data_IF_380964426503
#
_entry.id   IF_380964426503
#
_cell.length_a   1.000
_cell.length_b   1.000
_cell.length_c   1.000
_cell.angle_alpha   90.00
_cell.angle_beta   90.00
_cell.angle_gamma   90.00
#
_symmetry.space_group_name_H-M   'P 1'
#
loop_
_entity.id
_entity.type
_entity.pdbx_description
1 polymer ?
#
# COMPACT_ATOMS: atom_id res chain seq x y z
N UNK A 1 12.73 -1.48 -8.43
CA UNK A 1 11.83 -0.51 -8.22
C UNK A 1 12.75 0.75 -6.86
N UNK A 2 13.41 0.89 -6.25
CA UNK A 2 14.31 1.03 -4.81
C UNK A 2 15.30 2.02 -5.66
N UNK A 3 15.87 1.15 -6.25
CA UNK A 3 17.62 1.57 -7.37
C UNK A 3 16.93 3.06 -7.62
N UNK A 4 15.85 3.11 -8.22
CA UNK A 4 15.04 4.22 -9.11
C UNK A 4 14.48 5.26 -8.29
N UNK A 5 13.90 4.64 -6.81
CA UNK A 5 13.48 5.87 -6.05
C UNK A 5 14.01 6.06 -4.97
N UNK A 6 15.42 5.53 -4.81
CA UNK A 6 16.02 6.13 -4.06
C UNK A 6 16.78 7.99 -4.38
N UNK A 7 16.97 7.99 -6.04
CA UNK A 7 17.52 9.89 -5.97
C UNK A 7 16.55 10.48 -5.54
N UNK A 8 14.96 9.96 -5.56
CA UNK A 8 13.96 10.71 -5.59
C UNK A 8 13.78 11.30 -4.54
N UNK A 9 14.08 10.46 -3.37
CA UNK A 9 14.11 10.46 -1.86
C UNK A 9 15.35 11.70 -1.01
N UNK A 10 16.22 12.62 -1.91
CA UNK A 10 16.90 13.66 -1.64
C UNK A 10 16.35 14.30 -2.92
N UNK A 11 15.33 14.43 -3.83
CA UNK A 11 15.09 15.35 -4.32
C UNK A 11 14.08 16.28 -3.44
N UNK A 12 14.71 17.54 -2.92
CA UNK A 12 14.21 18.76 -1.99
C UNK A 12 12.79 19.29 -2.51
N UNK A 13 12.07 18.83 -3.92
CA UNK A 13 11.32 19.60 -4.28
C UNK A 13 9.32 19.03 -3.60
N UNK A 14 9.99 17.68 -3.21
CA UNK A 14 8.01 17.34 -2.72
C UNK A 14 8.38 16.96 -1.11
N UNK A 15 7.53 17.82 -0.15
CA UNK A 15 7.28 18.17 1.31
C UNK A 15 6.25 17.00 0.94
N UNK A 16 5.94 16.15 1.89
CA UNK A 16 4.87 15.60 2.68
C UNK A 16 3.33 15.87 2.00
N UNK A 17 2.78 15.05 1.57
CA UNK A 17 1.45 15.34 1.08
C UNK A 17 0.46 15.82 2.13
N UNK A 18 -0.55 16.63 1.44
CA UNK A 18 -1.41 17.38 2.94
C UNK A 18 -1.83 16.60 3.68
N UNK A 19 -2.40 15.92 3.43
CA UNK A 19 -3.13 14.24 4.80
C UNK A 19 -2.04 13.65 5.68
N UNK A 20 -0.90 14.20 5.46
CA UNK A 20 0.23 13.23 6.30
C UNK A 20 0.45 14.29 7.69
N UNK A 21 0.69 15.23 7.60
CA UNK A 21 0.33 16.00 8.76
C UNK A 21 -0.93 15.62 9.58
N UNK A 22 -2.36 15.71 9.01
CA UNK A 22 -3.54 15.07 9.70
C UNK A 22 -3.56 13.93 10.10
N UNK A 23 -2.86 13.06 9.47
CA UNK A 23 -3.04 11.93 10.14
C UNK A 23 -1.87 11.88 11.36
N UNK A 24 -0.44 12.17 11.37
CA UNK A 24 0.02 12.81 12.92
C UNK A 24 -0.53 13.59 13.85
N UNK A 25 -0.92 14.36 13.08
CA UNK A 25 -2.25 14.81 14.44
C UNK A 25 -3.18 14.20 15.12
N UNK A 26 -3.85 13.14 14.44
CA UNK A 26 -5.05 12.52 14.47
C UNK A 26 -4.38 11.11 15.89
N UNK A 27 -3.08 10.70 15.19
CA UNK A 27 -2.59 9.46 15.64
C UNK A 27 -1.99 10.19 17.38
N UNK A 28 -1.17 11.43 17.46
CA UNK A 28 -0.84 12.10 18.48
C UNK A 28 -2.19 12.04 19.29
N UNK A 29 -3.25 12.22 18.86
CA UNK A 29 -4.37 12.45 20.05
C UNK A 29 -5.20 11.06 20.64
N UNK A 30 -4.67 10.34 19.80
CA UNK A 30 -4.52 8.43 20.00
C UNK A 30 -3.38 8.18 21.16
N UNK A 31 -2.69 8.46 20.99
CA UNK A 31 -1.31 8.18 21.61
C UNK A 31 -1.70 9.19 23.01
N UNK A 32 -2.13 10.01 23.13
CA UNK A 32 -2.02 10.63 24.25
C UNK A 32 -3.57 10.43 25.25
N UNK A 33 -3.98 9.27 24.50
CA UNK A 33 -5.38 8.47 25.46
C UNK A 33 -6.55 8.79 24.88
N UNK A 34 -6.66 9.53 23.77
CA UNK A 34 -7.83 10.05 22.99
C UNK A 34 -8.54 8.58 22.69
N UNK A 35 -10.10 8.15 22.85
CA UNK A 35 -10.78 7.11 22.31
C UNK A 35 -12.36 7.36 22.00
N UNK A 36 -12.49 8.45 22.23
CA UNK A 36 -13.62 8.69 21.06
C UNK A 36 -13.42 9.78 19.75
N UNK A 37 -13.42 8.42 18.75
CA UNK A 37 -13.24 8.58 17.56
C UNK A 37 -13.65 10.27 17.21
N UNK A 38 -15.18 10.42 17.33
CA UNK A 38 -15.71 11.66 16.89
C UNK A 38 -15.08 13.24 17.61
N UNK A 39 -14.11 12.75 18.51
CA UNK A 39 -13.22 13.78 19.02
C UNK A 39 -11.40 14.00 18.03
N UNK A 40 -11.35 13.40 17.31
CA UNK A 40 -10.30 12.97 16.30
C UNK A 40 -10.21 14.12 15.27
N UNK A 41 -9.59 14.96 15.35
CA UNK A 41 -9.12 16.14 14.41
C UNK A 41 -8.16 16.62 13.86
N UNK A 42 -8.10 17.18 13.09
CA UNK A 42 -6.51 17.87 12.47
C UNK A 42 -6.95 19.47 12.05
N UNK A 43 -5.84 20.24 11.40
CA UNK A 43 -5.90 21.57 10.82
C UNK A 43 -7.10 21.49 10.02
N UNK A 44 -6.83 19.91 8.96
CA UNK A 44 -7.68 19.92 7.80
C UNK A 44 -9.16 19.31 8.47
N UNK A 45 -9.29 19.73 9.54
CA UNK A 45 -10.59 18.87 9.82
C UNK A 45 -10.89 17.79 10.59
N UNK A 46 -12.30 16.82 11.08
CA UNK A 46 -12.59 15.67 11.45
C UNK A 46 -11.67 14.36 10.82
N UNK A 47 -11.81 13.46 11.44
CA UNK A 47 -11.26 12.20 11.04
C UNK A 47 -12.32 11.25 10.33
N UNK A 48 -11.90 11.54 8.76
CA UNK A 48 -13.10 11.18 7.85
C UNK A 48 -12.57 9.37 7.74
N UNK A 49 -11.42 8.92 8.12
CA UNK A 49 -10.86 8.03 7.87
C UNK A 49 -11.30 6.98 8.78
N UNK A 50 -11.70 5.22 8.67
CA UNK A 50 -11.75 4.33 9.72
C UNK A 50 -10.40 4.17 10.09
N UNK A 51 -10.80 3.77 11.58
CA UNK A 51 -9.02 4.44 12.63
C UNK A 51 -8.62 3.27 12.43
N UNK A 52 -8.05 2.58 11.64
CA UNK A 52 -7.31 1.53 11.69
C UNK A 52 -5.81 2.27 10.72
N UNK A 53 -6.11 3.43 10.19
CA UNK A 53 -5.15 3.85 9.24
C UNK A 53 -3.98 4.59 10.44
N UNK A 54 -4.81 5.03 12.03
CA UNK A 54 -4.30 5.75 12.65
C UNK A 54 -3.23 4.56 13.73
N UNK A 55 -3.54 3.61 13.88
CA UNK A 55 -2.68 2.71 14.28
C UNK A 55 -1.06 1.97 13.43
N UNK A 56 -1.00 2.44 12.23
CA UNK A 56 -0.27 3.12 11.48
C UNK A 56 0.76 4.10 11.62
N UNK A 57 0.25 5.09 11.86
CA UNK A 57 0.63 6.36 11.94
C UNK A 57 1.03 6.72 13.56
N UNK A 58 0.75 5.77 14.66
CA UNK A 58 1.04 6.27 15.83
C UNK A 58 2.76 5.74 15.67
N UNK A 59 2.94 4.59 15.21
CA UNK A 59 4.86 4.65 15.43
C UNK A 59 5.22 5.53 15.17
N UNK A 60 4.75 6.40 13.51
CA UNK A 60 5.24 7.47 13.01
C UNK A 60 4.77 8.94 13.76
N UNK A 61 4.44 8.68 14.35
CA UNK A 61 3.81 9.80 15.58
C UNK A 61 5.20 9.87 16.62
N UNK A 62 5.19 8.51 17.18
CA UNK A 62 6.31 8.71 18.05
C UNK A 62 7.80 8.63 17.13
N UNK A 63 7.96 8.02 15.67
CA UNK A 63 9.37 8.80 15.19
C UNK A 63 9.71 10.29 15.71
N UNK A 64 8.67 11.03 15.13
CA UNK A 64 8.88 12.47 14.76
C UNK A 64 8.78 12.99 16.18
N UNK A 65 8.29 12.20 17.54
CA UNK A 65 8.83 13.11 18.96
C UNK A 65 10.81 12.58 19.11
N UNK A 66 11.29 11.11 18.15
CA UNK A 66 12.57 10.84 18.63
C UNK A 66 13.44 11.45 17.67
N UNK A 67 13.32 11.94 16.21
CA UNK A 67 13.90 12.18 15.59
C UNK A 67 13.76 13.68 14.69
N UNK A 68 14.40 14.18 13.88
CA UNK A 68 14.17 15.05 13.22
C UNK A 68 13.98 14.91 11.63
N UNK A 69 14.95 13.29 11.76
CA UNK A 69 14.85 12.64 10.55
C UNK A 69 13.47 11.47 10.07
N UNK A 70 12.50 11.75 10.97
CA UNK A 70 11.45 10.46 10.85
C UNK A 70 10.45 10.86 9.35
N UNK A 71 10.53 11.85 8.67
CA UNK A 71 9.84 12.48 7.71
C UNK A 71 10.40 11.26 6.54
N UNK A 72 12.51 11.58 6.34
CA UNK A 72 12.67 10.93 5.22
C UNK A 72 12.84 9.18 5.78
N UNK A 73 12.53 8.74 7.09
CA UNK A 73 12.69 7.75 7.27
C UNK A 73 11.14 7.31 6.70
N UNK A 74 9.97 8.10 6.93
CA UNK A 74 8.76 7.28 6.53
C UNK A 74 8.83 7.46 4.93
N UNK A 75 9.55 8.63 4.24
CA UNK A 75 9.53 8.60 2.53
C UNK A 75 10.24 7.02 2.33
N UNK A 76 10.91 6.66 2.79
CA UNK A 76 11.70 5.52 2.89
C UNK A 76 10.92 4.26 3.05
N UNK A 77 10.30 4.24 4.10
CA UNK A 77 9.14 2.85 4.59
C UNK A 77 8.19 2.89 3.17
N UNK A 78 7.58 4.05 2.75
CA UNK A 78 6.78 4.26 1.91
C UNK A 78 7.35 3.65 0.46
N UNK A 79 8.43 3.64 -0.19
CA UNK A 79 9.40 3.50 -1.12
C UNK A 79 9.41 1.78 -0.82
N UNK A 80 9.59 0.76 0.16
CA UNK A 80 10.02 -0.12 0.63
C UNK A 80 8.50 -0.75 0.42
N UNK A 81 7.13 -0.14 0.63
CA UNK A 81 5.68 -0.73 0.68
C UNK A 81 5.39 -0.56 -0.64
N UNK A 82 6.07 0.57 -1.82
CA UNK A 82 5.72 0.70 -3.38
C UNK A 82 6.45 -0.45 -3.97
N UNK A 83 7.61 -0.73 -3.56
CA UNK A 83 8.32 -1.95 -3.92
C UNK A 83 7.90 -3.28 -3.89
N UNK A 84 6.96 -3.65 -2.77
CA UNK A 84 6.43 -4.65 -2.14
C UNK A 84 5.26 -4.82 -3.29
N UNK A 85 4.46 -3.46 -3.27
CA UNK A 85 3.12 -4.00 -4.01
C UNK A 85 3.15 -4.32 -5.76
N UNK A 86 4.47 -3.44 -6.41
CA UNK A 86 4.90 -3.87 -7.78
C UNK A 86 5.23 -5.82 -7.99
N UNK A 87 5.59 -5.73 -7.03
CA UNK A 87 6.37 -7.37 -6.78
C UNK A 87 4.89 -8.06 -6.72
N UNK A 88 4.00 -7.92 -5.82
CA UNK A 88 2.63 -9.09 -5.78
C UNK A 88 1.82 -8.39 -7.11
N UNK A 89 1.61 -7.19 -7.49
CA UNK A 89 1.05 -6.93 -8.64
C UNK A 89 1.82 -7.79 -10.24
N UNK A 90 2.80 -7.88 -10.13
CA UNK A 90 3.45 -8.92 -11.09
C UNK A 90 3.33 -10.60 -10.92
N UNK A 91 3.49 -10.49 -9.25
CA UNK A 91 3.04 -12.33 -8.67
C UNK A 91 1.37 -12.33 -9.47
N UNK A 92 0.57 -11.45 -9.54
CA UNK A 92 -0.76 -11.93 -9.49
C UNK A 92 -0.87 -11.63 -11.25
N UNK A 93 -0.16 -11.16 -11.76
CA UNK A 93 -0.59 -11.19 -13.42
C UNK A 93 0.35 -12.38 -14.03
N UNK A 94 1.24 -12.58 -13.04
CA UNK A 94 1.87 -14.04 -13.56
C UNK A 94 0.88 -15.04 -13.14
N UNK A 95 0.17 -14.68 -12.49
CA UNK A 95 -0.80 -16.40 -11.51
C UNK A 95 -2.15 -15.70 -12.60
N UNK A 96 -2.05 -15.06 -13.31
CA UNK A 96 -3.13 -14.27 -14.01
C UNK A 96 -2.85 -14.94 -15.41
N UNK A 97 -2.17 -14.59 -16.13
CA UNK A 97 -1.78 -15.22 -17.56
C UNK A 97 -1.12 -16.53 -17.75
N UNK A 98 -0.49 -16.73 -16.49
CA UNK A 98 -0.06 -18.49 -16.70
C UNK A 98 -1.14 -19.39 -16.67
N UNK A 99 -2.60 -18.88 -16.59
CA UNK A 99 -3.43 -19.88 -16.69
C UNK A 99 -3.71 -19.96 -18.05
N UNK A 100 -3.36 -18.93 -19.20
CA UNK A 100 -3.60 -18.88 -20.31
C UNK A 100 -2.59 -19.99 -21.14
N UNK A 101 -1.49 -19.70 -20.54
CA UNK A 101 -0.26 -20.43 -21.18
C UNK A 101 -0.12 -22.10 -20.89
N UNK A 102 -1.12 -22.84 -20.39
CA UNK A 102 -1.37 -24.04 -19.69
C UNK A 102 -1.14 -25.00 -21.62
N UNK A 103 -1.41 -24.48 -22.47
CA UNK A 103 -1.78 -25.21 -24.04
C UNK A 103 -0.28 -24.86 -24.92
N UNK A 104 0.62 -24.35 -24.55
CA UNK A 104 2.32 -24.30 -25.08
C UNK A 104 3.12 -24.45 -24.28
N UNK A 105 3.49 -25.65 -25.01
CA UNK A 105 5.50 -26.31 -25.04
C UNK A 105 5.66 -26.96 -23.56
N UNK A 106 4.93 -28.02 -23.13
CA UNK A 106 6.00 -28.95 -22.40
C UNK A 106 7.61 -29.35 -22.55
N UNK A 107 8.11 -28.86 -23.71
CA UNK A 107 8.84 -29.54 -24.18
C UNK A 107 10.47 -27.99 -23.59
N UNK A 108 10.53 -27.31 -22.46
CA UNK A 108 11.45 -26.93 -21.70
C UNK A 108 11.01 -26.90 -20.36
N UNK A 109 11.26 -27.47 -19.69
CA UNK A 109 11.72 -27.34 -18.27
C UNK A 109 11.90 -26.14 -17.21
N UNK A 110 11.61 -24.95 -17.70
CA UNK A 110 12.19 -23.59 -16.82
C UNK A 110 10.65 -22.58 -16.90
N UNK A 111 9.51 -22.75 -15.90
CA UNK A 111 8.37 -21.46 -15.85
C UNK A 111 8.97 -20.24 -16.24
N UNK A 112 8.96 -19.91 -17.09
CA UNK A 112 9.24 -18.31 -17.63
C UNK A 112 7.64 -17.73 -17.16
N UNK A 113 8.27 -16.67 -16.09
CA UNK A 113 7.09 -15.67 -15.81
C UNK A 113 6.03 -15.28 -17.49
N UNK A 114 5.09 -15.40 -17.40
CA UNK A 114 4.04 -14.98 -18.97
C UNK A 114 4.57 -13.67 -19.32
N UNK A 115 4.84 -13.37 -20.62
CA UNK A 115 5.17 -12.15 -21.15
C UNK A 115 4.59 -11.15 -20.81
N UNK A 116 3.37 -11.13 -20.56
CA UNK A 116 2.36 -10.45 -20.88
C UNK A 116 2.47 -9.73 -18.94
N UNK A 117 2.66 -10.82 -18.04
CA UNK A 117 3.34 -10.66 -16.87
C UNK A 117 4.39 -9.31 -16.60
N UNK A 118 5.10 -10.05 -17.48
CA UNK A 118 6.69 -9.02 -17.24
C UNK A 118 6.43 -7.58 -17.79
N UNK A 119 5.36 -7.18 -18.73
CA UNK A 119 5.42 -6.26 -19.39
C UNK A 119 4.60 -5.02 -18.33
N UNK A 120 3.38 -5.88 -17.45
CA UNK A 120 2.53 -5.27 -16.66
C UNK A 120 3.64 -4.47 -15.44
N UNK A 121 4.56 -5.81 -14.78
CA UNK A 121 5.68 -5.16 -14.05
C UNK A 121 6.97 -4.07 -14.39
N UNK A 122 6.64 -4.48 -15.85
CA UNK A 122 7.70 -3.33 -16.00
C UNK A 122 7.02 -2.37 -16.56
N UNK A 123 5.61 -1.90 -17.10
CA UNK A 123 4.99 -0.83 -17.02
C UNK A 123 4.47 -0.23 -15.65
N UNK A 124 4.71 -0.94 -14.29
CA UNK A 124 4.79 -0.40 -13.15
C UNK A 124 5.76 0.18 -13.04
N UNK A 125 6.91 -0.17 -13.19
CA UNK A 125 8.35 -0.14 -12.88
C UNK A 125 9.09 1.16 -13.62
N UNK A 126 8.21 1.81 -15.05
CA UNK A 126 8.41 2.61 -15.89
C UNK A 126 7.56 4.09 -15.51
N UNK A 127 6.68 3.62 -14.80
CA UNK A 127 5.72 4.79 -14.24
C UNK A 127 6.44 5.88 -13.35
N UNK A 128 6.87 7.15 -13.86
CA UNK A 128 7.41 7.79 -13.06
C UNK A 128 6.74 8.96 -12.34
N UNK A 129 5.57 9.22 -12.71
CA UNK A 129 4.92 9.84 -11.73
C UNK A 129 3.84 9.01 -10.50
N UNK A 130 4.18 7.52 -10.82
CA UNK A 130 3.59 7.11 -9.51
C UNK A 130 4.63 6.94 -8.40
N UNK A 131 6.17 6.95 -9.15
CA UNK A 131 7.21 7.22 -8.05
C UNK A 131 7.09 8.84 -7.20
N UNK A 132 6.39 9.44 -7.73
CA UNK A 132 5.83 10.80 -6.91
C UNK A 132 4.80 10.54 -5.88
N UNK A 133 4.36 9.64 -6.13
CA UNK A 133 2.71 9.88 -5.03
C UNK A 133 3.24 9.02 -4.07
N UNK A 134 3.93 7.82 -3.60
CA UNK A 134 4.50 7.36 -2.45
C UNK A 134 5.24 8.39 -1.77
N UNK A 135 6.14 9.41 -2.15
CA UNK A 135 7.05 10.67 -1.77
C UNK A 135 5.27 11.65 -0.69
N UNK A 136 4.48 11.35 -0.84
CA UNK A 136 3.53 12.32 -0.49
C UNK A 136 2.82 11.18 0.67
N UNK A 137 3.57 10.18 1.20
CA UNK A 137 3.25 9.40 2.06
C UNK A 137 1.51 9.40 2.58
N UNK A 138 0.55 8.62 1.34
CA UNK A 138 -0.74 8.77 2.01
C UNK A 138 -1.09 7.26 2.64
N UNK A 139 -2.29 7.13 3.38
CA UNK A 139 -2.54 6.33 3.78
C UNK A 139 -3.30 5.01 2.83
N UNK A 140 -3.55 5.50 1.22
CA UNK A 140 -3.90 4.83 0.17
C UNK A 140 -3.35 4.02 -0.04
N UNK A 141 -1.79 4.01 -0.19
CA UNK A 141 -0.72 3.43 -0.36
C UNK A 141 -0.33 1.95 0.65
N UNK A 142 -0.86 2.14 1.86
CA UNK A 142 -1.15 0.89 2.69
C UNK A 142 -2.11 -0.14 2.40
N UNK A 143 -3.09 1.26 2.04
CA UNK A 143 -4.21 0.21 1.59
C UNK A 143 -4.67 -0.34 0.63
N UNK A 144 -3.82 0.21 -0.38
CA UNK A 144 -3.55 -0.58 -1.47
C UNK A 144 -3.09 -2.28 -1.57
N UNK A 145 -2.10 -2.01 -0.44
CA UNK A 145 -1.03 -3.19 -0.36
C UNK A 145 -2.00 -4.21 0.17
N UNK A 146 -2.67 -4.02 1.61
CA UNK A 146 -3.51 -4.84 2.04
C UNK A 146 -4.38 -5.50 0.84
N UNK A 147 -4.70 -4.95 -0.06
CA UNK A 147 -5.83 -5.16 -1.16
C UNK A 147 -5.19 -6.46 -2.07
N UNK A 148 -3.77 -6.36 -2.35
CA UNK A 148 -3.49 -6.46 -3.16
C UNK A 148 -2.25 -7.86 -2.85
N UNK A 149 -2.50 -7.99 -1.46
CA UNK A 149 -2.22 -9.31 -0.60
C UNK A 149 -3.52 -9.56 -0.36
N UNK A 150 -4.96 -9.52 -0.31
CA UNK A 150 -6.03 -10.13 -0.18
C UNK A 150 -6.40 -10.92 -1.31
N UNK A 151 -6.07 -10.07 -2.97
CA UNK A 151 -5.86 -10.51 -4.11
C UNK A 151 -5.33 -11.56 -4.31
N UNK A 152 -3.94 -11.51 -3.87
CA UNK A 152 -3.13 -12.66 -3.63
C UNK A 152 -2.92 -14.08 -3.22
N UNK A 153 -4.15 -13.95 -2.07
CA UNK A 153 -3.84 -15.41 -0.99
C UNK A 153 -5.43 -15.64 -1.44
N UNK A 154 -6.27 -14.88 -2.21
CA UNK A 154 -7.48 -15.40 -2.56
C UNK A 154 -7.24 -16.06 -3.55
N UNK A 155 -6.13 -15.70 -4.74
CA UNK A 155 -5.94 -16.49 -6.26
C UNK A 155 -5.12 -17.93 -5.65
N UNK A 156 -4.48 -17.65 -4.90
CA UNK A 156 -3.65 -18.92 -3.91
C UNK A 156 -4.69 -19.66 -2.53
N UNK A 157 -5.83 -19.44 -3.01
CA UNK A 157 -6.80 -20.26 -2.41
C UNK A 157 -7.02 -20.43 -0.82
N UNK A 158 -6.35 -19.14 -0.09
CA UNK A 158 -6.31 -19.16 1.42
C UNK A 158 -7.11 -17.89 2.01
N UNK A 159 -8.58 -18.15 2.05
CA UNK A 159 -9.39 -17.24 2.39
C UNK A 159 -9.53 -16.59 3.40
N UNK A 160 -8.65 -17.13 4.53
CA UNK A 160 -8.67 -16.66 6.30
C UNK A 160 -7.39 -15.49 5.68
N UNK A 161 -6.73 -16.00 5.08
CA UNK A 161 -5.92 -15.08 4.82
C UNK A 161 -6.25 -13.61 4.08
N UNK A 162 -6.72 -14.16 3.17
CA UNK A 162 -7.56 -12.73 2.08
C UNK A 162 -8.56 -12.25 2.95
N UNK A 163 -9.49 -12.70 3.79
CA UNK A 163 -10.09 -11.99 4.81
C UNK A 163 -9.42 -11.46 5.86
N UNK A 164 -8.99 -11.48 6.42
CA UNK A 164 -7.64 -10.90 7.33
C UNK A 164 -7.12 -9.77 6.40
N UNK A 165 -6.45 -9.76 5.32
CA UNK A 165 -5.72 -8.50 4.77
C UNK A 165 -7.34 -7.76 4.12
N UNK A 166 -8.45 -8.10 3.43
CA UNK A 166 -9.57 -7.60 3.26
C UNK A 166 -9.72 -6.70 4.34
N UNK A 167 -9.78 -7.07 5.87
CA UNK A 167 -10.29 -6.14 7.13
C UNK A 167 -9.23 -5.07 7.55
N UNK A 168 -8.03 -5.68 7.27
CA UNK A 168 -6.84 -4.64 7.51
C UNK A 168 -6.94 -3.40 6.08
N UNK A 169 -7.39 -3.35 4.44
CA UNK A 169 -7.41 -2.76 4.15
C UNK A 169 -8.71 -1.60 4.16
N UNK A 170 -9.94 -2.54 4.60
CA UNK A 170 -10.81 -1.59 4.97
C UNK A 170 -11.18 -0.71 6.11
N UNK A 171 -10.00 -1.06 6.95
CA UNK A 171 -9.54 -0.45 8.68
C UNK A 171 -9.02 0.78 8.12
N UNK A 172 -8.42 1.03 6.94
CA UNK A 172 -7.16 2.16 6.85
C UNK A 172 -8.18 3.47 5.71
N UNK A 173 -9.02 2.59 4.47
CA UNK A 173 -9.77 3.49 3.82
C UNK A 173 -11.49 2.86 3.63
N UNK A 174 -12.01 3.39 3.75
CA UNK A 174 -13.85 2.95 3.54
C UNK A 174 -13.97 2.48 2.27
N UNK A 175 -13.09 2.59 1.28
CA UNK A 175 -13.38 2.97 -0.25
C UNK A 175 -13.25 1.42 -0.49
N UNK A 176 -12.26 0.74 0.34
CA UNK A 176 -12.36 -0.97 0.23
C UNK A 176 -13.76 -1.63 0.08
N UNK A 177 -15.03 -1.32 0.87
CA UNK A 177 -15.79 -1.80 0.61
C UNK A 177 -16.45 -2.01 -0.66
N UNK A 178 -16.10 -1.58 -1.47
CA UNK A 178 -16.61 -1.36 -2.96
C UNK A 178 -15.95 -2.58 -3.61
N UNK A 179 -15.11 -3.32 -3.34
CA UNK A 179 -14.45 -4.66 -3.38
C UNK A 179 -14.89 -5.47 -2.91
N UNK A 180 -15.82 -5.31 -1.89
CA UNK A 180 -16.58 -6.50 -0.92
C UNK A 180 -17.67 -7.53 -2.34
N UNK A 181 -18.19 -7.17 -2.96
CA UNK A 181 -19.26 -8.09 -3.89
C UNK A 181 -17.99 -8.86 -4.59
N UNK A 182 -17.03 -8.32 -5.40
CA UNK A 182 -15.85 -9.30 -6.13
C UNK A 182 -15.12 -10.08 -5.43
N UNK A 183 -14.84 -9.78 -3.65
CA UNK A 183 -14.71 -10.68 -2.99
C UNK A 183 -15.06 -11.73 -2.40
N UNK A 184 -16.82 -11.51 -2.21
CA UNK A 184 -17.72 -12.53 -2.04
C UNK A 184 -17.81 -13.56 -2.98
N UNK A 185 -17.73 -13.14 -4.31
CA UNK A 185 -17.64 -13.74 -5.50
C UNK A 185 -19.11 -13.88 -6.41
N UNK A 186 -19.65 -12.10 -5.65
CA UNK A 186 -21.20 -11.60 -6.19
C UNK A 186 -20.92 -10.67 -7.59
#
# INVERSE_FOLDING_TARGET
NILMGLPLLFEITMRSGIDYIAYLQQAGAVYHGETDYTMLSSTLGPCYYPAGHLFHYIPVYMLHLYTEHAEEIMKFVHLLIHSTLIVYISLIADMYFSKDHFKKDVKKGKPMMSLEAQFIGFIMLANKEDRGYYMLMFNDEIMILYVVLCIYFTLKSRPILASIFFTLGLSVKAGVVLLLPAFLGQ
#
